data_IF_493348217073
#
_entry.id   IF_493348217073
#
_cell.length_a   1.000
_cell.length_b   1.000
_cell.length_c   1.000
_cell.angle_alpha   90.00
_cell.angle_beta   90.00
_cell.angle_gamma   90.00
#
_symmetry.space_group_name_H-M   'P 1'
#
loop_
_entity.id
_entity.type
_entity.pdbx_description
1 polymer ?
#
# COMPACT_ATOMS: atom_id res chain seq x y z
N UNK A 1 43.97 -37.90 -27.59
CA UNK A 1 43.76 -36.99 -26.68
C UNK A 1 43.28 -36.00 -26.95
N UNK A 2 41.72 -35.69 -26.45
CA UNK A 2 40.94 -34.67 -26.54
C UNK A 2 40.97 -33.83 -27.20
N UNK A 3 39.76 -34.04 -28.11
CA UNK A 3 38.72 -33.16 -28.67
C UNK A 3 37.98 -32.04 -27.60
N UNK A 4 38.22 -30.83 -27.67
CA UNK A 4 37.34 -30.21 -26.45
C UNK A 4 36.74 -29.29 -27.43
N UNK A 5 35.17 -29.68 -27.90
CA UNK A 5 34.10 -28.75 -28.57
C UNK A 5 33.77 -27.75 -27.75
N UNK A 6 34.07 -26.69 -27.63
CA UNK A 6 33.31 -25.43 -26.58
C UNK A 6 32.07 -25.44 -27.60
N UNK A 7 30.86 -25.39 -27.17
CA UNK A 7 29.99 -25.10 -27.82
C UNK A 7 29.72 -23.78 -28.26
N UNK A 8 29.51 -23.32 -29.00
CA UNK A 8 28.86 -22.46 -30.05
C UNK A 8 27.81 -21.94 -29.26
N UNK A 9 27.53 -20.97 -28.17
CA UNK A 9 26.59 -20.14 -27.64
C UNK A 9 25.95 -19.42 -28.91
N UNK A 10 25.09 -20.08 -29.30
CA UNK A 10 24.41 -19.37 -30.74
C UNK A 10 23.23 -18.67 -29.61
N UNK A 11 23.41 -17.30 -29.23
CA UNK A 11 22.64 -16.65 -28.81
C UNK A 11 22.75 -15.29 -29.70
N UNK A 12 22.84 -15.32 -30.64
CA UNK A 12 22.41 -13.80 -31.40
C UNK A 12 21.68 -12.33 -31.34
N UNK A 13 21.10 -13.08 -30.18
CA UNK A 13 19.73 -11.89 -29.51
C UNK A 13 20.52 -10.81 -29.00
N UNK A 14 20.36 -9.61 -29.85
CA UNK A 14 20.50 -7.93 -29.07
C UNK A 14 20.20 -7.80 -27.97
N UNK A 15 20.93 -8.48 -26.67
CA UNK A 15 20.55 -7.80 -25.48
C UNK A 15 20.11 -6.54 -25.12
N UNK A 16 18.93 -6.62 -24.76
CA UNK A 16 18.09 -4.90 -24.52
C UNK A 16 19.12 -4.20 -23.57
N UNK A 17 19.41 -2.96 -24.09
CA UNK A 17 20.21 -2.04 -23.08
C UNK A 17 19.32 -1.84 -21.75
N UNK A 18 19.73 -2.21 -20.49
CA UNK A 18 19.53 -1.75 -19.05
C UNK A 18 19.01 -0.36 -18.86
N UNK A 19 17.27 -0.55 -19.30
CA UNK A 19 16.95 1.01 -18.76
C UNK A 19 16.98 0.96 -17.19
N UNK A 20 17.62 1.56 -16.98
CA UNK A 20 17.75 1.95 -15.28
C UNK A 20 16.90 3.56 -15.51
N UNK A 21 15.11 2.81 -15.38
CA UNK A 21 14.50 4.10 -15.02
C UNK A 21 15.19 4.43 -13.69
N UNK A 22 14.71 6.08 -13.75
CA UNK A 22 15.55 7.26 -12.65
C UNK A 22 13.98 6.19 -11.58
N UNK A 23 15.00 6.00 -10.42
CA UNK A 23 13.66 5.37 -9.60
C UNK A 23 12.50 6.88 -9.06
N UNK A 24 11.47 6.62 -9.61
CA UNK A 24 10.33 7.34 -8.78
C UNK A 24 10.28 7.75 -7.50
N UNK A 25 10.79 9.08 -6.95
CA UNK A 25 11.04 9.46 -5.62
C UNK A 25 10.42 9.22 -4.77
N UNK A 26 10.45 8.91 -3.52
CA UNK A 26 9.59 8.25 -2.78
C UNK A 26 8.17 9.20 -2.58
N UNK A 27 8.20 10.58 -2.92
CA UNK A 27 6.92 11.41 -2.46
C UNK A 27 5.72 11.08 -3.80
N UNK A 28 6.32 10.76 -5.04
CA UNK A 28 5.81 10.68 -6.58
C UNK A 28 4.92 8.86 -6.06
N UNK A 29 5.99 8.21 -5.74
CA UNK A 29 5.31 6.59 -5.35
C UNK A 29 3.95 7.09 -4.66
N UNK A 30 4.30 7.58 -3.37
CA UNK A 30 3.11 7.96 -2.55
C UNK A 30 2.31 8.58 -3.19
N UNK A 31 1.96 9.44 -3.58
CA UNK A 31 1.25 10.39 -4.70
C UNK A 31 0.42 9.32 -5.02
N UNK A 32 1.04 8.92 -6.24
CA UNK A 32 0.49 7.65 -7.21
C UNK A 32 -0.32 6.57 -6.50
N UNK A 33 0.31 6.02 -5.21
CA UNK A 33 -0.54 5.21 -4.42
C UNK A 33 -1.85 5.76 -4.03
N UNK A 34 -2.06 6.71 -3.52
CA UNK A 34 -2.84 7.62 -3.37
C UNK A 34 -4.04 7.99 -4.03
N UNK A 35 -3.53 8.41 -5.60
CA UNK A 35 -4.39 8.34 -6.57
C UNK A 35 -5.48 7.48 -6.91
N UNK A 36 -4.16 5.84 -6.65
CA UNK A 36 -5.36 4.98 -7.09
C UNK A 36 -6.50 5.15 -5.79
N UNK A 37 -6.02 5.56 -4.56
CA UNK A 37 -7.39 5.51 -3.48
C UNK A 37 -8.18 6.37 -3.51
N UNK A 38 -8.09 7.57 -4.54
CA UNK A 38 -8.94 8.48 -4.20
C UNK A 38 -11.03 8.28 -4.78
N UNK A 39 -10.75 6.84 -5.54
CA UNK A 39 -12.05 6.58 -6.40
C UNK A 39 -12.81 5.82 -5.49
N UNK A 40 -12.01 4.93 -4.08
CA UNK A 40 -12.69 4.35 -3.10
C UNK A 40 -13.24 4.99 -1.94
N UNK A 41 -12.05 5.68 -1.80
CA UNK A 41 -11.81 6.76 0.03
C UNK A 41 -11.70 8.17 -0.42
N UNK A 42 -12.95 8.50 0.37
CA UNK A 42 -12.61 10.00 0.52
C UNK A 42 -11.95 10.46 1.80
N UNK A 43 -10.54 11.75 1.67
CA UNK A 43 -10.00 11.90 2.79
C UNK A 43 -11.49 12.49 3.97
N UNK A 44 -11.29 12.45 5.28
CA UNK A 44 -12.20 12.95 6.33
C UNK A 44 -11.18 13.79 7.33
N UNK A 45 -11.56 14.74 7.61
CA UNK A 45 -11.15 15.72 8.47
C UNK A 45 -12.21 15.98 9.25
N UNK A 46 -11.88 15.65 10.97
CA UNK A 46 -12.78 16.10 11.99
C UNK A 46 -11.93 15.83 13.08
N UNK A 47 -12.22 17.19 13.91
CA UNK A 47 -12.16 17.76 15.30
C UNK A 47 -12.96 16.83 16.39
N UNK A 48 -12.20 16.55 17.22
CA UNK A 48 -13.06 15.72 17.96
C UNK A 48 -12.20 15.69 19.54
N UNK A 49 -12.79 15.28 20.54
CA UNK A 49 -12.15 15.12 22.08
C UNK A 49 -10.84 14.66 22.07
N UNK A 50 -9.86 15.17 22.31
CA UNK A 50 -8.40 14.64 22.94
C UNK A 50 -8.21 13.13 23.44
N UNK A 51 -9.24 12.77 24.76
CA UNK A 51 -9.64 11.84 25.42
C UNK A 51 -9.82 10.44 24.18
N UNK A 52 -10.65 11.09 23.71
CA UNK A 52 -11.39 10.24 22.13
C UNK A 52 -10.51 9.63 21.25
N UNK A 53 -9.45 10.71 20.86
CA UNK A 53 -8.11 10.41 19.89
C UNK A 53 -7.56 9.84 20.37
N UNK A 54 -6.35 9.81 21.29
CA UNK A 54 -5.73 9.18 22.59
C UNK A 54 -6.31 7.06 22.35
N UNK A 55 -7.58 7.31 22.52
CA UNK A 55 -7.90 5.79 22.97
C UNK A 55 -8.51 5.13 21.14
N UNK A 56 -8.59 6.41 20.10
CA UNK A 56 -8.89 5.68 18.93
C UNK A 56 -7.20 5.52 18.03
N UNK A 57 -6.32 5.91 19.01
CA UNK A 57 -4.98 5.67 18.47
C UNK A 57 -4.52 4.52 19.30
N UNK A 58 -4.77 4.30 20.44
CA UNK A 58 -4.26 2.94 21.30
C UNK A 58 -5.10 2.13 21.06
N UNK A 59 -5.97 2.15 20.29
CA UNK A 59 -6.84 0.74 19.95
C UNK A 59 -6.52 0.32 18.19
N UNK A 60 -6.09 1.26 17.47
CA UNK A 60 -5.25 1.24 16.12
C UNK A 60 -4.09 0.39 16.26
N UNK A 61 -3.33 1.09 17.34
CA UNK A 61 -1.83 0.48 17.80
C UNK A 61 -1.98 -1.15 17.89
N UNK A 62 -3.10 -1.42 18.75
CA UNK A 62 -3.13 -2.63 19.40
C UNK A 62 -3.63 -3.90 18.62
N UNK A 63 -4.87 -3.12 18.01
CA UNK A 63 -4.91 -4.49 16.56
C UNK A 63 -3.90 -3.95 15.70
N UNK A 64 -2.94 -3.68 15.45
CA UNK A 64 -2.00 -2.76 14.15
C UNK A 64 -2.30 -2.17 13.03
N UNK A 65 -3.59 -1.97 13.12
CA UNK A 65 -4.26 -1.14 11.91
C UNK A 65 -4.31 0.10 11.96
N UNK A 66 -4.25 0.65 10.71
CA UNK A 66 -4.33 2.45 10.87
C UNK A 66 -5.55 2.79 11.70
N UNK A 67 -5.49 4.10 11.89
CA UNK A 67 -6.52 5.05 12.58
C UNK A 67 -7.92 5.04 12.06
N UNK A 68 -7.98 5.19 10.17
CA UNK A 68 -8.63 5.22 9.53
C UNK A 68 -9.66 3.89 9.21
N UNK A 69 -8.48 3.26 9.46
CA UNK A 69 -9.09 1.58 9.44
C UNK A 69 -10.39 1.31 10.67
N UNK A 70 -9.82 1.52 11.64
CA UNK A 70 -10.25 1.84 13.09
C UNK A 70 -11.58 2.38 13.19
N UNK A 71 -11.79 3.63 12.08
CA UNK A 71 -12.92 4.24 12.29
C UNK A 71 -13.85 4.04 11.29
N UNK A 72 -13.34 3.09 10.34
CA UNK A 72 -14.16 2.40 9.91
C UNK A 72 -14.94 1.26 10.11
N UNK A 73 -14.10 0.26 11.21
CA UNK A 73 -14.41 -0.99 11.89
C UNK A 73 -15.68 -0.54 12.81
N UNK A 74 -15.02 0.80 13.44
CA UNK A 74 -16.61 1.40 14.39
C UNK A 74 -17.79 2.01 13.79
N UNK A 75 -17.71 2.02 12.73
CA UNK A 75 -18.37 2.90 11.82
C UNK A 75 -19.51 1.58 11.84
N UNK A 76 -18.68 0.56 10.45
CA UNK A 76 -19.90 -0.26 10.23
C UNK A 76 -20.26 -1.55 11.48
N UNK A 77 -19.30 -1.52 12.48
CA UNK A 77 -19.82 -2.35 13.65
C UNK A 77 -21.27 -1.22 14.59
N UNK A 78 -21.09 -0.12 14.08
CA UNK A 78 -22.58 0.72 14.96
C UNK A 78 -23.79 0.31 13.73
N UNK A 79 -23.37 0.70 12.67
CA UNK A 79 -24.39 -0.14 11.55
C UNK A 79 -25.30 -1.43 11.55
N UNK A 80 -24.09 -1.88 12.21
CA UNK A 80 -24.76 -3.64 12.10
C UNK A 80 -25.49 -3.91 13.44
N UNK A 81 -25.06 -3.46 14.99
CA UNK A 81 -25.26 -3.24 16.34
C UNK A 81 -27.05 -2.29 15.90
N UNK A 82 -27.00 -1.12 14.92
CA UNK A 82 -28.61 -0.55 14.76
C UNK A 82 -29.43 -0.97 13.91
N UNK A 83 -29.05 -1.96 13.23
CA UNK A 83 -29.55 -3.43 11.88
C UNK A 83 -30.15 -4.10 12.47
N UNK A 84 -29.45 -4.61 14.00
CA UNK A 84 -29.78 -5.78 14.99
C UNK A 84 -31.15 -5.06 16.25
N UNK A 85 -31.39 -4.09 15.98
CA UNK A 85 -32.57 -3.67 16.75
C UNK A 85 -33.77 -3.69 15.77
#
# INVERSE_FOLDING_TARGET
MSQTVNAETSSSGKKRPYRRGNPVPAKERQKASLARRSATHKAFHAVIQLRLKEKLSELADEDGITQAQMLEWLIESEVKRRKSL
#
